data_IF_775329884876
#
_entry.id   IF_775329884876
#
_cell.length_a   1.000
_cell.length_b   1.000
_cell.length_c   1.000
_cell.angle_alpha   90.00
_cell.angle_beta   90.00
_cell.angle_gamma   90.00
#
_symmetry.space_group_name_H-M   'P 1'
#
loop_
_entity.id
_entity.type
_entity.pdbx_description
1 polymer ?
#
# COMPACT_ATOMS: atom_id res chain seq x y z
N UNK A 1 -29.65 7.22 -21.99
CA UNK A 1 -28.18 7.77 -22.68
C UNK A 1 -27.41 7.81 -20.98
N UNK A 2 -26.62 6.93 -20.66
CA UNK A 2 -25.57 6.88 -19.54
C UNK A 2 -24.54 7.95 -19.90
N UNK A 3 -24.34 8.73 -19.45
CA UNK A 3 -23.10 9.55 -19.35
C UNK A 3 -22.01 9.00 -18.42
N UNK A 4 -21.11 8.36 -19.14
CA UNK A 4 -19.96 8.05 -17.86
C UNK A 4 -18.61 9.28 -18.65
N UNK A 5 -18.87 9.65 -17.25
CA UNK A 5 -18.07 10.99 -16.80
C UNK A 5 -16.30 10.15 -16.81
N UNK A 6 -15.69 10.16 -17.45
CA UNK A 6 -14.39 9.90 -18.02
C UNK A 6 -13.62 10.79 -16.76
N UNK A 7 -13.27 10.44 -16.02
CA UNK A 7 -11.93 11.08 -15.09
C UNK A 7 -11.40 11.60 -16.45
N UNK A 8 -10.61 12.58 -16.10
CA UNK A 8 -9.69 12.96 -17.06
C UNK A 8 -7.94 12.33 -16.31
N UNK A 9 -6.78 12.47 -17.33
CA UNK A 9 -5.93 12.00 -16.56
C UNK A 9 -5.33 12.60 -15.57
N UNK A 10 -5.48 11.31 -14.19
CA UNK A 10 -5.02 11.71 -12.78
C UNK A 10 -3.40 12.14 -13.38
N UNK A 11 -2.98 13.27 -12.91
CA UNK A 11 -1.65 13.61 -13.10
C UNK A 11 -0.54 12.62 -12.63
N UNK A 12 0.37 12.90 -12.81
CA UNK A 12 1.12 11.34 -12.29
C UNK A 12 2.41 11.65 -11.47
N UNK A 13 1.72 13.07 -10.69
CA UNK A 13 2.65 13.50 -9.63
C UNK A 13 2.65 12.48 -8.38
N UNK A 14 3.91 12.01 -8.18
CA UNK A 14 3.81 11.67 -6.87
C UNK A 14 3.57 12.36 -6.17
N UNK A 15 2.36 11.42 -4.59
CA UNK A 15 1.54 11.99 -4.03
C UNK A 15 3.06 11.70 -2.66
N UNK A 16 3.05 13.28 -1.88
CA UNK A 16 4.07 12.86 -0.53
C UNK A 16 3.73 13.21 0.35
N UNK A 17 3.39 12.80 1.63
CA UNK A 17 2.96 12.93 2.56
C UNK A 17 4.13 13.77 3.64
N UNK A 18 4.05 15.35 3.44
CA UNK A 18 4.52 16.39 4.52
C UNK A 18 4.27 16.22 5.65
N UNK A 19 3.85 15.52 6.29
CA UNK A 19 3.93 15.34 7.58
C UNK A 19 4.86 14.20 7.72
N UNK A 20 4.71 13.13 7.47
CA UNK A 20 5.96 12.16 7.64
C UNK A 20 7.30 13.16 7.42
N UNK A 21 7.59 14.07 6.63
CA UNK A 21 8.84 14.72 6.69
C UNK A 21 9.07 15.45 7.46
N UNK A 22 7.99 16.00 8.30
CA UNK A 22 8.37 16.93 9.42
C UNK A 22 8.45 15.67 10.83
N UNK A 23 7.92 14.43 10.94
CA UNK A 23 8.00 13.45 11.78
C UNK A 23 9.27 12.66 11.92
N UNK A 24 10.03 12.66 10.51
CA UNK A 24 11.38 12.38 9.87
C UNK A 24 12.78 13.17 10.85
N UNK A 25 12.69 14.59 10.80
CA UNK A 25 13.46 15.78 10.38
C UNK A 25 14.35 15.31 11.49
N UNK A 26 13.86 15.43 13.16
CA UNK A 26 14.80 15.23 13.86
C UNK A 26 15.40 13.79 14.53
N UNK A 27 14.73 12.63 13.47
CA UNK A 27 15.47 11.72 14.08
C UNK A 27 16.90 10.97 13.27
N UNK A 28 17.50 10.09 13.89
CA UNK A 28 18.90 9.54 13.43
C UNK A 28 18.25 8.59 12.18
N UNK A 29 19.31 8.76 11.41
CA UNK A 29 19.44 7.87 10.04
C UNK A 29 18.92 6.74 9.99
N UNK A 30 19.39 6.00 11.02
CA UNK A 30 19.18 4.54 11.74
C UNK A 30 17.73 3.94 12.08
N UNK A 31 17.30 5.02 12.72
CA UNK A 31 15.81 5.25 13.25
C UNK A 31 14.64 5.50 12.07
N UNK A 32 15.21 6.05 11.05
CA UNK A 32 14.16 6.32 10.08
C UNK A 32 14.16 4.72 8.77
N UNK A 33 15.68 4.11 8.85
CA UNK A 33 16.05 3.20 8.73
C UNK A 33 14.94 2.00 9.04
N UNK A 34 14.68 1.82 10.29
CA UNK A 34 14.22 0.48 10.67
C UNK A 34 12.56 1.08 10.89
N UNK A 35 11.93 2.40 10.32
CA UNK A 35 10.64 3.09 10.15
C UNK A 35 9.91 2.18 8.96
N UNK A 36 11.51 2.78 7.96
CA UNK A 36 11.23 2.57 6.46
C UNK A 36 11.21 0.87 6.11
N UNK A 37 11.99 -0.02 6.95
CA UNK A 37 12.11 -1.29 6.85
C UNK A 37 10.25 -1.98 7.59
N UNK A 38 9.85 -1.33 8.61
CA UNK A 38 8.87 -1.83 9.20
C UNK A 38 7.29 -1.66 8.23
N UNK A 39 7.42 -0.25 7.53
CA UNK A 39 6.28 -0.26 6.93
C UNK A 39 6.35 -0.83 5.54
N UNK A 40 7.97 -1.45 4.49
CA UNK A 40 8.01 -2.10 3.51
C UNK A 40 6.90 -3.46 4.05
N UNK A 41 7.56 -3.81 5.23
CA UNK A 41 7.18 -5.23 5.53
C UNK A 41 5.53 -5.46 5.85
N UNK A 42 5.36 -3.99 6.42
CA UNK A 42 3.18 -3.73 6.76
C UNK A 42 3.17 -3.80 5.34
N UNK A 43 3.26 -3.25 3.88
CA UNK A 43 2.98 -2.83 2.72
C UNK A 43 2.81 -4.79 2.28
N UNK A 44 4.03 -5.32 2.23
CA UNK A 44 3.93 -6.30 1.83
C UNK A 44 2.64 -7.57 2.57
N UNK A 45 2.95 -7.47 3.69
CA UNK A 45 1.36 -8.13 4.02
C UNK A 45 0.36 -7.27 3.91
N UNK A 46 0.17 -6.48 3.54
CA UNK A 46 -1.71 -5.54 3.35
C UNK A 46 -1.38 -6.66 1.38
N UNK A 47 -0.22 -6.44 0.93
CA UNK A 47 -0.51 -6.93 -0.33
C UNK A 47 -0.28 -8.04 -0.56
N UNK A 48 0.02 -9.02 0.69
CA UNK A 48 -0.22 -10.74 0.62
C UNK A 48 -2.11 -11.24 0.57
N UNK A 49 -2.53 -10.06 2.04
CA UNK A 49 -3.55 -10.40 2.60
C UNK A 49 -4.79 -9.83 1.16
N UNK A 50 -4.63 -8.92 0.20
CA UNK A 50 -5.20 -8.30 -0.45
C UNK A 50 -5.61 -9.60 -1.96
N UNK A 51 -4.65 -10.03 -2.58
CA UNK A 51 -3.85 -11.33 -3.13
C UNK A 51 -5.28 -12.53 -2.35
N UNK A 52 -4.98 -12.81 -1.53
CA UNK A 52 -5.88 -13.86 -0.94
C UNK A 52 -7.75 -13.31 -1.42
N UNK A 53 -7.67 -12.36 -1.07
CA UNK A 53 -8.90 -11.51 -1.15
C UNK A 53 -9.66 -11.71 -2.71
N UNK A 54 -8.72 -11.63 -3.66
CA UNK A 54 -8.71 -11.58 -4.83
C UNK A 54 -8.86 -12.83 -5.10
N UNK A 55 -8.41 -14.24 -4.71
CA UNK A 55 -9.05 -15.31 -5.20
C UNK A 55 -10.10 -15.86 -4.48
N UNK A 56 -10.45 -15.10 -3.32
CA UNK A 56 -11.82 -15.47 -3.01
C UNK A 56 -12.81 -14.86 -3.93
N UNK A 57 -12.93 -13.76 -4.50
CA UNK A 57 -13.41 -12.98 -5.18
C UNK A 57 -13.52 -13.53 -6.67
N UNK A 58 -12.45 -14.29 -7.16
CA UNK A 58 -12.53 -15.14 -8.42
C UNK A 58 -13.37 -16.85 -8.20
N UNK A 59 -13.22 -16.91 -6.88
CA UNK A 59 -13.88 -18.07 -6.50
C UNK A 59 -15.28 -18.30 -6.17
N UNK A 60 -15.92 -16.91 -5.83
CA UNK A 60 -17.16 -17.26 -5.46
C UNK A 60 -18.46 -17.27 -6.75
N UNK A 61 -19.17 -18.31 -6.13
CA UNK A 61 -20.17 -19.00 -7.02
C UNK A 61 -21.44 -18.35 -7.35
N UNK A 62 -21.70 -17.71 -6.44
CA UNK A 62 -22.84 -16.93 -6.32
C UNK A 62 -22.64 -15.25 -6.01
N UNK A 63 -23.72 -14.03 -5.93
CA UNK A 63 -24.25 -12.92 -6.25
C UNK A 63 -23.62 -12.06 -4.72
N UNK A 64 -24.10 -12.82 -3.74
CA UNK A 64 -23.94 -11.90 -2.28
C UNK A 64 -22.58 -12.29 -1.76
N UNK A 65 -22.03 -13.53 -1.89
CA UNK A 65 -20.82 -13.83 -1.65
C UNK A 65 -19.69 -13.00 -2.41
N UNK A 66 -19.99 -13.28 -3.68
CA UNK A 66 -19.21 -12.43 -4.79
C UNK A 66 -19.04 -10.75 -3.84
N UNK A 67 -20.21 -10.13 -3.93
CA UNK A 67 -20.78 -8.59 -3.44
C UNK A 67 -19.60 -8.31 -2.05
N UNK A 68 -19.21 -9.37 -1.15
CA UNK A 68 -19.13 -9.21 -0.10
C UNK A 68 -17.45 -9.21 -0.29
N UNK A 69 -16.92 -10.43 -1.06
CA UNK A 69 -15.26 -10.29 -1.41
C UNK A 69 -15.05 -9.51 -2.31
N UNK A 70 -15.63 -8.66 -2.79
CA UNK A 70 -15.51 -7.74 -3.44
C UNK A 70 -15.27 -6.41 -2.48
N UNK A 71 -16.13 -6.21 -1.92
CA UNK A 71 -16.25 -4.96 -1.22
C UNK A 71 -14.74 -5.26 -0.41
N UNK A 72 -14.44 -6.69 0.55
CA UNK A 72 -13.44 -6.64 1.32
C UNK A 72 -11.74 -6.76 0.59
N UNK A 73 -11.78 -6.62 -0.90
CA UNK A 73 -10.62 -6.68 -1.64
C UNK A 73 -10.51 -5.31 -1.83
N UNK A 74 -11.79 -4.49 -2.32
CA UNK A 74 -11.66 -2.85 -2.50
C UNK A 74 -10.96 -2.22 -1.48
N UNK A 75 -11.60 -2.37 -0.28
CA UNK A 75 -11.04 -2.10 0.92
C UNK A 75 -9.55 -2.53 1.31
N UNK A 76 -8.98 -3.64 1.13
CA UNK A 76 -8.25 -3.96 1.24
C UNK A 76 -6.46 -3.32 0.26
N UNK A 77 -7.03 -3.14 -1.27
CA UNK A 77 -6.36 -2.43 -2.21
C UNK A 77 -6.19 -0.79 -2.12
N UNK A 78 -7.30 -0.50 -0.79
CA UNK A 78 -7.54 0.94 -0.63
C UNK A 78 -6.30 1.04 0.48
N UNK A 79 -6.18 -0.12 1.13
CA UNK A 79 -5.18 -0.31 2.21
C UNK A 79 -3.46 -0.29 1.67
N UNK A 80 -3.54 -1.10 0.63
CA UNK A 80 -2.05 -1.57 0.03
C UNK A 80 -1.97 0.24 -0.82
N UNK A 81 -2.35 0.47 -0.83
CA UNK A 81 -2.24 1.94 -1.74
C UNK A 81 -1.85 2.82 -1.08
N UNK A 82 -2.93 3.33 0.40
CA UNK A 82 -2.51 4.53 1.11
C UNK A 82 -1.10 3.90 1.98
N UNK A 83 -0.66 2.90 2.15
CA UNK A 83 0.20 2.28 2.72
C UNK A 83 1.76 2.14 1.77
N UNK A 84 1.46 2.01 -0.05
CA UNK A 84 2.66 2.70 -0.88
C UNK A 84 2.98 4.33 -1.07
N UNK A 85 1.69 5.19 -0.44
CA UNK A 85 2.49 6.55 0.01
C UNK A 85 3.33 6.51 0.84
N UNK A 86 2.82 6.11 1.87
CA UNK A 86 3.75 6.32 3.45
C UNK A 86 5.10 5.46 3.02
N UNK A 87 5.19 4.72 1.85
CA UNK A 87 6.46 3.91 2.13
C UNK A 87 7.48 4.29 1.10
N UNK A 88 6.65 4.98 -0.41
CA UNK A 88 7.24 5.83 -0.79
C UNK A 88 7.91 7.18 -0.90
N UNK A 89 7.07 7.74 0.27
CA UNK A 89 7.62 9.06 0.96
C UNK A 89 8.62 8.89 1.93
N UNK A 90 8.59 7.62 2.55
CA UNK A 90 9.66 7.12 3.43
C UNK A 90 11.22 7.07 3.01
N UNK A 91 10.78 6.52 1.96
CA UNK A 91 11.87 6.01 0.66
C UNK A 91 12.64 6.96 0.23
N UNK A 92 11.93 8.40 -0.01
CA UNK A 92 12.14 9.73 -0.55
C UNK A 92 13.06 10.69 0.80
N UNK A 93 12.62 10.43 2.52
CA UNK A 93 13.72 10.71 3.15
C UNK A 93 14.80 10.28 3.40
N UNK A 94 14.90 8.72 3.41
CA UNK A 94 16.15 7.99 3.44
C UNK A 94 16.65 8.09 2.31
N UNK A 95 16.58 8.08 1.07
CA UNK A 95 17.58 8.17 -0.39
C UNK A 95 17.54 7.19 -0.95
N UNK A 96 17.64 6.06 -0.24
CA UNK A 96 17.92 4.64 -0.89
C UNK A 96 17.07 3.77 -0.20
N UNK A 97 16.93 2.57 -0.79
CA UNK A 97 16.22 1.52 -0.63
C UNK A 97 17.23 0.62 0.76
N UNK A 98 16.58 -0.08 2.13
CA UNK A 98 17.22 -0.48 3.10
C UNK A 98 17.37 -1.85 2.67
N UNK A 99 18.38 -2.56 3.48
CA UNK A 99 18.69 -3.73 3.01
C UNK A 99 17.31 -4.78 4.22
N UNK A 100 16.72 -5.53 3.38
CA UNK A 100 15.13 -6.49 3.74
C UNK A 100 15.87 -7.59 5.12
N UNK A 101 15.30 -7.52 6.17
CA UNK A 101 15.81 -8.67 6.74
C UNK A 101 15.02 -10.19 5.91
N UNK A 102 16.07 -11.07 5.75
CA UNK A 102 15.65 -12.03 5.12
C UNK A 102 14.55 -13.08 5.50
N UNK A 103 12.96 -13.05 5.09
CA UNK A 103 12.10 -13.83 5.35
C UNK A 103 12.57 -15.41 5.50
N UNK A 104 12.61 -15.78 6.75
CA UNK A 104 13.17 -17.34 7.25
C UNK A 104 11.83 -18.08 6.25
N UNK A 105 12.32 -18.65 5.45
CA UNK A 105 11.43 -19.23 4.66
C UNK A 105 10.98 -19.98 5.63
N UNK A 106 9.66 -20.56 6.02
CA UNK A 106 8.36 -21.41 5.96
C UNK A 106 8.94 -22.85 4.97
#
# INVERSE_FOLDING_TARGET
MSKTTAAGPVSANKLILRPLIGLMSDQPPEEIERHVVREIEKHRRLRNDAVMLEAKVDAATDSDTAREASQDYIQAMIAVHAQQTVVSTLLDILGYIPDMPRSKGH
#
